data_IF_929070469634
#
_entry.id   IF_929070469634
#
_cell.length_a   1.000
_cell.length_b   1.000
_cell.length_c   1.000
_cell.angle_alpha   90.00
_cell.angle_beta   90.00
_cell.angle_gamma   90.00
#
_symmetry.space_group_name_H-M   'P 1'
#
loop_
_entity.id
_entity.type
_entity.pdbx_description
1 polymer ?
#
# COMPACT_ATOMS: atom_id res chain seq x y z
N UNK A 1 -4.61 2.50 1.51
CA UNK A 1 -5.52 2.39 -0.39
C UNK A 1 -4.21 1.81 -1.08
N UNK A 2 -3.20 2.95 -1.37
CA UNK A 2 -2.31 2.90 -2.15
C UNK A 2 -2.06 1.09 -2.07
N UNK A 3 -1.28 0.85 -1.38
CA UNK A 3 -0.78 -0.56 -1.03
C UNK A 3 -1.69 -1.82 -1.09
N UNK A 4 -2.77 -1.40 -1.45
CA UNK A 4 -3.98 -2.47 -1.69
C UNK A 4 -3.74 -2.25 -3.21
N UNK A 5 -3.84 -1.35 -3.66
CA UNK A 5 -3.64 -1.21 -5.53
C UNK A 5 -2.81 -2.19 -5.62
N UNK A 6 -1.32 -1.82 -5.00
CA UNK A 6 -0.45 -2.33 -5.91
C UNK A 6 -0.19 -3.96 -5.26
N UNK A 7 -0.86 -4.20 -4.36
CA UNK A 7 -1.18 -6.04 -4.36
C UNK A 7 -2.17 -6.48 -5.38
N UNK A 8 -3.25 -5.27 -5.77
CA UNK A 8 -4.39 -6.09 -6.38
C UNK A 8 -3.44 -5.95 -7.87
N UNK A 9 -2.31 -5.44 -8.41
CA UNK A 9 -1.89 -5.04 -9.76
C UNK A 9 -0.69 -6.44 -9.67
N UNK A 10 0.10 -6.49 -8.41
CA UNK A 10 0.74 -7.90 -8.67
C UNK A 10 -0.03 -9.20 -8.69
N UNK A 11 -1.30 -9.14 -8.32
CA UNK A 11 -2.33 -10.27 -8.50
C UNK A 11 -2.84 -10.73 -10.17
N UNK A 12 -2.87 -9.20 -10.65
CA UNK A 12 -3.55 -9.44 -12.11
C UNK A 12 -2.42 -9.90 -13.18
N UNK A 13 -0.90 -10.32 -12.66
CA UNK A 13 0.26 -10.59 -13.39
C UNK A 13 0.74 -11.97 -12.95
N UNK A 14 0.74 -12.91 -14.02
CA UNK A 14 0.68 -14.42 -13.87
C UNK A 14 2.02 -15.15 -12.73
N UNK A 15 3.16 -13.87 -13.14
CA UNK A 15 4.61 -14.36 -13.07
C UNK A 15 4.79 -13.39 -11.81
N UNK A 16 3.91 -12.99 -11.40
CA UNK A 16 4.58 -11.72 -10.30
C UNK A 16 4.29 -12.79 -9.09
N UNK A 17 5.24 -12.56 -7.64
CA UNK A 17 4.37 -13.32 -6.28
C UNK A 17 3.43 -13.18 -5.79
N UNK A 18 2.71 -14.12 -5.33
CA UNK A 18 1.37 -14.28 -4.64
C UNK A 18 1.42 -12.96 -3.26
N UNK A 19 0.45 -12.13 -3.75
CA UNK A 19 0.34 -10.61 -2.59
C UNK A 19 -0.35 -11.60 -1.81
N UNK A 20 0.35 -11.01 -0.38
CA UNK A 20 -0.46 -11.28 0.68
C UNK A 20 0.00 -9.80 1.38
N UNK A 21 -1.48 -9.26 1.68
CA UNK A 21 -1.83 -7.12 2.18
C UNK A 21 -2.40 -7.99 3.38
N UNK A 22 -2.00 -7.03 4.12
CA UNK A 22 -2.55 -6.82 5.70
C UNK A 22 -2.05 -5.20 6.00
N UNK A 23 -2.90 -4.79 7.25
CA UNK A 23 -2.85 -3.87 8.42
C UNK A 23 -2.19 -4.10 9.00
N UNK A 24 -0.68 -3.20 9.72
CA UNK A 24 0.36 -4.03 10.54
C UNK A 24 -0.59 -4.00 11.65
N UNK A 25 -1.06 -3.25 12.31
CA UNK A 25 -2.36 -2.70 13.40
C UNK A 25 -2.85 -3.99 13.33
N UNK A 26 -3.81 -5.14 12.49
CA UNK A 26 -3.94 -5.96 12.70
C UNK A 26 -3.36 -7.50 13.42
N UNK A 27 -1.94 -6.81 13.26
CA UNK A 27 -1.30 -7.69 14.16
C UNK A 27 -1.07 -8.03 15.66
N UNK A 28 -1.51 -6.76 16.15
CA UNK A 28 -1.21 -6.38 17.66
C UNK A 28 -2.56 -6.96 18.51
N UNK A 29 -3.33 -7.52 18.06
CA UNK A 29 -4.44 -8.61 18.92
C UNK A 29 -3.53 -9.84 19.23
N UNK A 30 -2.40 -10.30 18.28
CA UNK A 30 -1.82 -11.64 18.03
C UNK A 30 -0.12 -11.37 18.50
N UNK A 31 -0.14 -10.22 19.14
CA UNK A 31 1.31 -9.81 20.03
C UNK A 31 0.61 -10.50 21.47
N UNK A 32 1.84 -10.72 22.14
CA UNK A 32 1.42 -11.12 23.95
C UNK A 32 1.40 -9.14 24.59
N UNK A 33 1.42 -9.21 25.79
CA UNK A 33 1.00 -8.26 26.41
C UNK A 33 2.28 -7.61 27.04
N UNK A 34 3.31 -8.39 26.96
CA UNK A 34 4.58 -8.18 27.50
C UNK A 34 5.61 -8.56 26.23
N UNK A 35 6.76 -8.06 26.47
CA UNK A 35 7.70 -8.76 25.64
C UNK A 35 8.19 -10.14 25.56
N UNK A 36 9.66 -11.16 25.12
CA UNK A 36 9.37 -10.55 23.75
C UNK A 36 8.30 -11.03 22.76
N UNK A 37 8.41 -9.91 21.69
CA UNK A 37 7.22 -10.03 20.76
C UNK A 37 7.33 -10.79 19.59
N UNK A 38 6.84 -11.34 19.14
CA UNK A 38 6.59 -12.20 18.51
C UNK A 38 5.87 -12.72 17.49
N UNK A 39 5.64 -13.27 16.44
CA UNK A 39 4.28 -13.43 15.17
C UNK A 39 5.15 -14.88 14.42
N UNK A 40 4.24 -15.50 14.02
CA UNK A 40 4.71 -16.74 12.92
C UNK A 40 4.12 -16.70 12.03
N UNK A 41 4.75 -17.10 10.68
CA UNK A 41 3.86 -16.64 9.18
C UNK A 41 2.29 -17.08 9.24
N UNK A 42 2.20 -17.90 10.06
CA UNK A 42 0.52 -18.38 9.94
C UNK A 42 -0.31 -17.33 10.73
N UNK A 43 -0.04 -16.57 11.79
CA UNK A 43 -0.38 -15.44 11.90
C UNK A 43 -0.37 -14.03 11.22
N UNK A 44 0.28 -13.83 10.26
CA UNK A 44 0.63 -12.82 9.14
C UNK A 44 -0.32 -13.60 8.09
N UNK A 45 -0.56 -14.96 7.60
CA UNK A 45 -1.87 -15.21 6.44
C UNK A 45 -3.34 -14.99 7.31
N UNK A 46 -3.72 -15.11 8.70
CA UNK A 46 -4.75 -15.41 9.74
C UNK A 46 -4.90 -13.81 9.47
N UNK A 47 -4.04 -12.64 9.68
CA UNK A 47 -4.25 -11.17 9.79
C UNK A 47 -5.04 -10.59 8.79
N UNK A 48 -3.99 -11.46 7.37
CA UNK A 48 -4.38 -10.97 5.60
C UNK A 48 -5.66 -11.11 5.45
N UNK A 49 -6.01 -12.59 5.75
CA UNK A 49 -7.14 -13.15 4.75
C UNK A 49 -8.17 -13.57 6.20
N UNK A 50 -8.75 -12.36 6.79
CA UNK A 50 -9.91 -13.21 7.58
C UNK A 50 -11.09 -13.85 7.19
N UNK A 51 -11.68 -14.73 7.83
CA UNK A 51 -12.56 -15.77 7.48
C UNK A 51 -12.04 -17.00 6.45
N UNK A 52 -10.52 -17.06 6.29
CA UNK A 52 -10.17 -17.86 5.04
C UNK A 52 -10.33 -19.31 5.56
N UNK A 53 -10.74 -20.71 4.29
CA UNK A 53 -10.47 -21.27 4.41
C UNK A 53 -9.54 -21.95 5.01
N UNK A 54 -9.28 -23.09 5.65
CA UNK A 54 -7.88 -23.57 6.19
C UNK A 54 -6.97 -24.34 4.73
N UNK A 55 -7.63 -24.58 3.72
CA UNK A 55 -6.84 -24.90 2.66
C UNK A 55 -5.86 -23.61 1.92
N UNK A 56 -6.38 -22.53 1.40
CA UNK A 56 -6.14 -21.06 1.68
C UNK A 56 -5.19 -20.62 2.16
N UNK A 57 -5.06 -20.87 3.25
CA UNK A 57 -4.10 -20.84 4.75
C UNK A 57 -2.80 -21.17 4.37
N UNK A 58 -2.69 -22.88 4.39
CA UNK A 58 -1.81 -23.44 4.07
C UNK A 58 -1.25 -23.29 2.54
N UNK A 59 -2.08 -22.73 1.92
CA UNK A 59 -1.51 -22.54 0.31
C UNK A 59 -0.65 -21.33 0.21
N UNK A 60 -1.64 -20.32 1.00
CA UNK A 60 -0.24 -18.97 1.06
C UNK A 60 0.57 -19.16 1.81
N UNK A 61 0.84 -20.03 3.17
CA UNK A 61 2.05 -20.46 3.85
C UNK A 61 3.15 -20.85 3.19
N UNK A 62 2.55 -22.08 2.21
CA UNK A 62 3.74 -22.32 1.34
C UNK A 62 4.34 -21.45 0.34
N UNK A 63 3.74 -20.76 -0.07
CA UNK A 63 4.09 -19.61 -0.65
C UNK A 63 5.25 -18.71 0.11
N UNK A 64 4.84 -18.42 1.16
CA UNK A 64 5.96 -17.45 2.09
C UNK A 64 7.10 -18.17 2.12
N UNK A 65 6.94 -19.85 2.81
CA UNK A 65 7.98 -20.23 2.94
C UNK A 65 8.95 -20.98 1.75
N UNK A 66 8.03 -21.32 0.36
CA UNK A 66 8.69 -21.31 -0.59
C UNK A 66 10.00 -19.74 -1.42
N UNK A 67 9.83 -18.51 -0.60
CA UNK A 67 9.92 -17.06 -0.78
C UNK A 67 9.34 -16.69 -2.38
N UNK A 68 7.76 -17.20 -2.50
CA UNK A 68 7.65 -16.97 -3.71
C UNK A 68 5.76 -16.14 -3.51
N UNK A 69 6.52 -15.24 -2.31
CA UNK A 69 5.30 -14.36 -1.99
C UNK A 69 5.48 -12.55 -1.63
N UNK A 70 4.47 -11.61 -2.01
CA UNK A 70 4.95 -10.74 -1.91
C UNK A 70 4.20 -10.43 -0.44
N UNK A 71 5.07 -9.75 0.88
CA UNK A 71 4.59 -9.18 2.07
C UNK A 71 4.14 -7.83 1.61
N UNK A 72 3.21 -7.53 1.93
CA UNK A 72 2.48 -5.80 1.48
C UNK A 72 2.09 -5.74 3.14
N UNK A 73 2.56 -4.96 4.02
CA UNK A 73 2.51 -4.37 5.41
C UNK A 73 1.91 -3.03 5.36
N UNK A 74 1.11 -2.86 5.56
CA UNK A 74 -0.08 -1.66 5.09
C UNK A 74 0.31 -0.50 7.12
N UNK A 75 0.29 0.30 7.10
CA UNK A 75 0.56 1.93 7.93
C UNK A 75 1.05 1.38 9.05
N UNK A 76 2.54 1.48 9.04
CA UNK A 76 2.92 1.33 10.60
C UNK A 76 2.87 2.61 11.59
N UNK A 77 2.53 3.30 10.34
CA UNK A 77 2.44 4.83 12.09
C UNK A 77 0.87 4.46 12.49
N UNK A 78 -0.14 3.72 11.88
CA UNK A 78 -1.40 3.21 13.31
C UNK A 78 -1.42 2.67 14.03
N UNK A 79 -0.26 1.74 14.18
CA UNK A 79 0.17 0.63 15.34
C UNK A 79 0.30 2.13 16.70
N UNK A 80 0.26 3.19 16.71
CA UNK A 80 0.45 3.55 17.77
C UNK A 80 1.53 3.33 19.08
N UNK A 81 0.29 3.33 20.02
CA UNK A 81 1.65 2.95 21.34
C UNK A 81 1.87 2.09 21.41
N UNK A 82 1.70 0.56 20.50
CA UNK A 82 2.10 -0.64 20.32
C UNK A 82 3.12 -0.91 18.88
N UNK A 83 3.64 0.34 18.47
CA UNK A 83 4.43 0.36 17.52
C UNK A 83 5.58 -0.39 17.63
N UNK A 84 6.52 -0.06 18.65
CA UNK A 84 7.32 -1.08 18.51
C UNK A 84 7.74 -2.21 19.12
N UNK A 85 6.60 -2.45 19.83
CA UNK A 85 6.50 -4.13 19.75
C UNK A 85 5.82 -4.71 18.43
N UNK A 86 5.13 -3.91 17.13
CA UNK A 86 4.83 -4.52 16.02
C UNK A 86 6.02 -4.56 15.51
N UNK A 87 7.00 -3.70 15.21
CA UNK A 87 8.45 -3.56 14.80
C UNK A 87 9.33 -4.56 15.21
N UNK A 88 9.02 -5.05 16.52
CA UNK A 88 9.74 -6.15 17.08
C UNK A 88 9.63 -7.74 16.36
N UNK A 89 8.65 -7.93 16.51
CA UNK A 89 7.66 -8.82 16.08
C UNK A 89 8.06 -9.12 14.31
N UNK A 90 7.76 -8.07 13.79
CA UNK A 90 8.10 -7.90 12.24
C UNK A 90 9.48 -7.95 12.07
N UNK A 91 10.64 -7.72 13.08
CA UNK A 91 11.94 -7.75 12.51
C UNK A 91 12.36 -9.34 12.65
N UNK A 92 11.96 -10.20 13.86
CA UNK A 92 11.62 -11.19 14.02
C UNK A 92 11.36 -12.17 13.11
N UNK A 93 10.32 -11.52 12.64
CA UNK A 93 9.79 -12.63 11.55
C UNK A 93 10.61 -12.39 10.32
N UNK A 94 10.74 -11.08 9.74
CA UNK A 94 11.78 -11.46 8.48
C UNK A 94 13.18 -11.79 8.80
N UNK A 95 13.51 -11.76 9.95
CA UNK A 95 14.71 -13.08 10.52
C UNK A 95 15.09 -14.15 9.58
N UNK A 96 13.57 -14.69 10.08
CA UNK A 96 13.48 -16.35 9.77
C UNK A 96 12.73 -16.59 8.55
N UNK A 97 12.49 -15.61 7.79
CA UNK A 97 11.71 -15.76 6.60
C UNK A 97 13.08 -16.11 5.48
N UNK A 98 12.52 -16.51 3.95
CA UNK A 98 13.31 -16.77 3.06
C UNK A 98 13.93 -15.16 2.55
N UNK A 99 15.05 -15.18 2.18
CA UNK A 99 15.66 -14.30 1.88
C UNK A 99 15.14 -13.75 0.27
N UNK A 100 14.60 -15.01 -0.38
CA UNK A 100 13.83 -14.53 -1.68
C UNK A 100 12.29 -13.80 -1.66
N UNK A 101 12.11 -13.60 -0.71
CA UNK A 101 10.82 -13.36 0.01
C UNK A 101 10.73 -11.70 -0.16
N UNK A 102 10.08 -11.11 -0.86
CA UNK A 102 9.91 -9.81 -1.55
C UNK A 102 8.74 -9.37 0.01
N UNK A 103 9.00 -8.28 0.77
CA UNK A 103 8.40 -7.22 1.47
C UNK A 103 8.65 -6.00 1.60
N UNK A 104 7.60 -5.23 1.34
CA UNK A 104 6.89 -3.81 1.38
C UNK A 104 5.72 -3.64 2.85
N UNK A 105 7.07 -2.72 3.57
CA UNK A 105 6.75 -1.85 4.75
C UNK A 105 5.71 -0.76 4.16
N UNK A 106 5.13 -0.35 4.54
CA UNK A 106 4.37 1.42 4.16
C UNK A 106 4.38 2.07 5.71
N UNK A 107 4.73 3.23 5.31
CA UNK A 107 4.20 4.10 6.91
C UNK A 107 4.60 5.31 6.50
N UNK A 108 4.23 6.58 7.29
CA UNK A 108 4.70 8.16 7.36
C UNK A 108 6.02 8.19 8.02
N UNK A 109 6.39 9.69 7.80
CA UNK A 109 8.02 10.00 7.81
C UNK A 109 7.80 9.47 9.59
N UNK A 110 6.54 10.08 9.88
CA UNK A 110 6.59 9.89 11.61
C UNK A 110 7.33 8.48 12.46
N UNK A 111 7.32 7.65 11.18
CA UNK A 111 8.11 6.46 12.37
C UNK A 111 9.20 5.83 11.40
N UNK A 112 9.69 6.94 10.51
CA UNK A 112 11.24 6.42 10.23
C UNK A 112 12.37 5.81 11.05
N UNK A 113 12.11 6.50 12.52
CA UNK A 113 13.19 5.87 13.28
C UNK A 113 12.80 4.41 13.79
N UNK A 114 11.47 3.88 13.99
CA UNK A 114 11.05 2.39 14.30
C UNK A 114 11.42 1.74 13.03
N UNK A 115 10.77 2.43 11.82
CA UNK A 115 11.12 1.56 10.85
C UNK A 115 12.41 1.02 10.33
N UNK A 116 13.81 1.73 10.67
CA UNK A 116 15.31 1.67 10.45
C UNK A 116 15.37 0.58 11.31
N UNK A 117 14.61 -0.33 12.41
CA UNK A 117 14.59 -1.41 12.86
C UNK A 117 14.33 -2.78 12.20
N UNK A 118 13.65 -2.45 10.74
CA UNK A 118 13.43 -3.48 9.92
C UNK A 118 14.61 -3.79 9.21
N UNK A 119 15.60 -2.80 8.40
CA UNK A 119 16.80 -3.14 7.85
C UNK A 119 16.36 -3.10 6.39
N UNK A 120 15.25 -2.92 6.26
CA UNK A 120 14.72 -2.67 4.99
C UNK A 120 15.17 -1.64 3.71
N UNK A 121 15.55 -1.38 2.89
CA UNK A 121 15.68 -0.54 2.31
C UNK A 121 14.50 0.81 2.33
N UNK A 122 15.26 1.85 2.26
CA UNK A 122 14.15 2.93 2.67
C UNK A 122 13.47 4.12 1.49
N UNK A 123 12.38 3.98 0.61
CA UNK A 123 11.62 4.86 -0.43
C UNK A 123 10.73 5.62 -0.05
N UNK A 124 11.51 7.19 0.06
CA UNK A 124 10.78 8.18 0.59
C UNK A 124 9.83 8.95 -1.03
N UNK A 125 8.66 8.92 -0.48
CA UNK A 125 7.81 9.19 -1.57
C UNK A 125 7.56 10.64 -1.65
N UNK A 126 7.71 11.50 -2.34
CA UNK A 126 8.14 13.18 -2.40
C UNK A 126 7.09 13.52 -3.29
N UNK A 127 6.96 14.87 -2.46
CA UNK A 127 6.47 16.08 -3.55
C UNK A 127 6.53 15.81 -5.23
N UNK A 128 6.02 15.39 -5.90
CA UNK A 128 5.99 15.68 -7.88
C UNK A 128 6.76 16.71 -7.95
N UNK A 129 7.60 17.00 -8.91
CA UNK A 129 8.45 18.51 -9.12
C UNK A 129 7.33 19.51 -9.82
N UNK A 130 6.67 19.06 -10.78
CA UNK A 130 5.75 18.95 -11.43
C UNK A 130 4.52 18.70 -10.84
N UNK A 131 3.59 19.27 -10.19
CA UNK A 131 2.13 18.80 -9.62
C UNK A 131 1.39 18.55 -10.80
N UNK A 132 1.46 20.06 -11.65
CA UNK A 132 0.15 19.63 -13.39
C UNK A 132 0.57 18.29 -13.86
N UNK A 133 1.63 18.17 -14.36
CA UNK A 133 1.54 17.15 -14.88
C UNK A 133 1.61 15.65 -14.53
N UNK A 134 1.75 15.99 -12.75
CA UNK A 134 1.60 14.23 -12.31
C UNK A 134 -0.26 13.79 -12.20
N UNK A 135 -0.66 15.37 -12.12
CA UNK A 135 -2.77 15.33 -12.11
C UNK A 135 -3.00 15.03 -13.24
N UNK A 136 -2.33 15.45 -14.52
CA UNK A 136 -2.59 15.23 -15.61
C UNK A 136 -2.43 13.62 -15.92
N UNK A 137 -1.22 13.10 -15.73
CA UNK A 137 -0.90 11.52 -15.68
C UNK A 137 -1.80 10.78 -14.90
N UNK A 138 -2.23 11.49 -13.89
CA UNK A 138 -3.16 10.39 -13.11
C UNK A 138 -4.85 10.41 -13.19
N UNK A 139 -5.46 11.71 -14.02
CA UNK A 139 -6.52 11.73 -14.93
C UNK A 139 -6.66 10.96 -16.02
N UNK A 140 -5.21 10.49 -16.78
CA UNK A 140 -5.09 9.91 -18.09
C UNK A 140 -5.11 8.36 -17.66
N UNK A 141 -4.33 8.13 -16.28
CA UNK A 141 -4.39 6.63 -15.77
C UNK A 141 -5.64 5.98 -15.46
N UNK A 142 -6.46 7.01 -14.94
CA UNK A 142 -7.73 6.70 -14.15
C UNK A 142 -8.86 6.11 -15.26
N UNK A 143 -8.60 7.66 -16.45
CA UNK A 143 -9.08 7.09 -17.79
C UNK A 143 -9.04 6.23 -18.53
N UNK A 144 -8.22 5.41 -18.18
CA UNK A 144 -7.51 3.87 -18.99
C UNK A 144 -8.38 2.86 -18.22
N UNK A 145 -8.23 3.11 -16.59
CA UNK A 145 -8.95 1.95 -16.08
C UNK A 145 -10.61 2.15 -15.82
N UNK A 146 -11.32 3.48 -16.11
CA UNK A 146 -12.54 3.74 -16.35
C UNK A 146 -13.64 2.99 -17.48
N UNK A 147 -12.89 3.54 -18.47
CA UNK A 147 -13.45 3.39 -20.05
C UNK A 147 -12.56 3.10 -21.25
N UNK A 148 -12.69 1.70 -21.67
CA UNK A 148 -11.80 1.40 -23.09
C UNK A 148 -12.48 2.57 -24.45
N UNK A 149 -10.98 2.32 -25.43
CA UNK A 149 -9.73 3.16 -26.16
C UNK A 149 -11.06 4.51 -26.92
N UNK A 150 -11.88 4.04 -26.87
CA UNK A 150 -12.87 5.03 -27.84
C UNK A 150 -13.75 5.51 -27.24
N UNK A 151 -13.79 5.68 -25.89
CA UNK A 151 -14.98 6.79 -24.89
C UNK A 151 -13.79 7.66 -24.40
N UNK A 152 -12.54 7.88 -24.55
CA UNK A 152 -11.74 7.89 -23.41
C UNK A 152 -11.44 9.62 -23.56
N UNK A 153 -11.00 9.66 -24.89
CA UNK A 153 -10.66 11.20 -25.54
C UNK A 153 -11.61 12.69 -24.81
N UNK A 154 -12.78 12.51 -25.23
CA UNK A 154 -13.75 12.94 -24.99
C UNK A 154 -14.21 13.01 -23.52
N UNK A 155 -14.38 11.96 -22.85
CA UNK A 155 -14.16 11.99 -21.38
C UNK A 155 -12.95 12.83 -20.86
N UNK A 156 -12.08 12.93 -21.05
CA UNK A 156 -10.60 12.94 -20.28
C UNK A 156 -10.69 14.59 -20.73
N UNK A 157 -11.11 15.12 -21.88
CA UNK A 157 -11.29 16.50 -22.08
C UNK A 157 -12.09 17.38 -21.28
N UNK A 158 -13.39 16.81 -21.00
CA UNK A 158 -14.36 17.38 -20.48
C UNK A 158 -13.50 17.22 -18.67
N UNK A 159 -13.18 16.31 -18.49
CA UNK A 159 -12.39 16.21 -16.84
C UNK A 159 -11.36 17.29 -16.75
N UNK A 160 -10.51 17.39 -18.24
CA UNK A 160 -9.58 18.29 -17.58
C UNK A 160 -9.99 19.83 -17.70
N UNK A 161 -10.78 19.87 -18.88
CA UNK A 161 -12.17 21.21 -18.39
C UNK A 161 -12.55 21.47 -17.32
N UNK A 162 -13.05 20.45 -16.37
CA UNK A 162 -13.52 20.39 -15.18
C UNK A 162 -12.29 20.83 -14.09
N UNK A 163 -11.05 20.24 -14.14
CA UNK A 163 -10.05 20.35 -13.37
C UNK A 163 -9.61 22.12 -13.83
N UNK A 164 -9.44 22.38 -14.59
CA UNK A 164 -8.80 23.58 -15.29
C UNK A 164 -9.84 24.74 -14.92
N UNK A 165 -11.14 24.59 -14.87
CA UNK A 165 -12.24 25.46 -14.11
C UNK A 165 -12.21 25.74 -12.46
N UNK A 166 -12.03 24.48 -11.89
CA UNK A 166 -11.97 24.12 -10.31
C UNK A 166 -10.26 24.93 -10.18
N UNK A 167 -9.75 25.01 -10.36
CA UNK A 167 -7.67 25.39 -10.13
C UNK A 167 -7.89 26.94 -10.28
N UNK A 168 -8.72 27.77 -11.11
CA UNK A 168 -9.26 29.16 -10.98
C UNK A 168 -10.26 29.44 -10.26
N UNK A 169 -11.28 29.21 -10.02
CA UNK A 169 -12.31 28.69 -9.03
C UNK A 169 -11.87 28.86 -7.11
N UNK A 170 -10.44 28.11 -7.22
CA UNK A 170 -10.34 27.34 -5.78
C UNK A 170 -8.72 27.61 -5.55
N UNK A 171 -7.88 28.46 -6.23
CA UNK A 171 -6.26 28.35 -6.36
C UNK A 171 -5.63 27.69 -4.77
N UNK A 172 -6.45 27.80 -3.77
CA UNK A 172 -5.81 27.50 -2.71
C UNK A 172 -6.10 26.48 -2.49
N UNK A 173 -7.04 25.62 -2.66
CA UNK A 173 -7.22 24.01 -2.40
C UNK A 173 -6.30 23.08 -3.39
N UNK A 174 -5.67 23.73 -4.53
CA UNK A 174 -4.90 23.19 -5.45
C UNK A 174 -3.06 23.36 -5.31
N UNK A 175 -2.68 24.27 -4.18
CA UNK A 175 -1.94 24.88 -3.70
C UNK A 175 -1.17 23.35 -2.47
N UNK A 176 -2.04 22.57 -2.23
CA UNK A 176 -1.58 21.40 -1.06
C UNK A 176 -1.90 20.14 -2.15
N UNK A 177 -0.50 19.26 -3.13
CA UNK A 177 -0.66 18.45 -3.77
C UNK A 177 -1.55 17.54 -3.35
N UNK A 178 -1.80 16.97 -2.10
CA UNK A 178 -2.59 15.87 -1.37
C UNK A 178 -3.94 16.53 -1.96
N UNK A 179 -4.71 17.15 -1.74
CA UNK A 179 -5.83 18.31 -1.89
C UNK A 179 -6.18 17.86 -3.37
N UNK A 180 -5.29 18.63 -4.17
CA UNK A 180 -5.27 18.38 -5.67
C UNK A 180 -5.30 17.07 -6.36
N UNK A 181 -4.51 16.05 -5.40
CA UNK A 181 -4.43 14.85 -6.32
C UNK A 181 -6.35 14.46 -5.70
N UNK A 182 -6.80 14.76 -4.79
CA UNK A 182 -8.40 14.41 -3.88
C UNK A 182 -9.11 14.73 -4.98
N UNK A 183 -8.83 16.25 -5.57
CA UNK A 183 -9.91 17.34 -6.33
C UNK A 183 -9.95 16.54 -7.84
N UNK A 184 -8.89 16.23 -8.14
CA UNK A 184 -8.51 15.60 -9.85
C UNK A 184 -9.67 14.27 -9.54
N UNK A 185 -8.84 12.90 -7.81
CA UNK A 185 -9.91 11.88 -7.95
C UNK A 185 -11.22 11.61 -8.33
N UNK A 186 -11.56 12.81 -7.64
CA UNK A 186 -13.19 13.25 -7.68
C UNK A 186 -13.59 13.67 -8.91
N UNK A 187 -13.27 14.58 -9.31
CA UNK A 187 -13.77 15.02 -11.05
C UNK A 187 -13.43 13.67 -11.94
N UNK A 188 -12.78 12.84 -11.37
CA UNK A 188 -12.29 11.69 -12.48
C UNK A 188 -13.62 10.60 -12.04
N UNK A 189 -13.99 10.65 -10.88
CA UNK A 189 -15.78 9.64 -11.22
C UNK A 189 -16.39 10.47 -11.80
#
# INVERSE_FOLDING_TARGET
MASRCIAARWAAHEKAPVPLWLRLRDLIPLLPAAGPYRIDARDVVQAGVSDAQPQLVEALLARIEQGHALLVLDALDETLDRRDAVVEAVADLLDRLPEELDVLVTSRHSCLRSATLLRLPVYELRTPRNLEDTLDQLLSVVAEQLGGPAGTVAWTAERRARIAHSRRAEPDLWRVPLLATLIVLLIAQ
#
